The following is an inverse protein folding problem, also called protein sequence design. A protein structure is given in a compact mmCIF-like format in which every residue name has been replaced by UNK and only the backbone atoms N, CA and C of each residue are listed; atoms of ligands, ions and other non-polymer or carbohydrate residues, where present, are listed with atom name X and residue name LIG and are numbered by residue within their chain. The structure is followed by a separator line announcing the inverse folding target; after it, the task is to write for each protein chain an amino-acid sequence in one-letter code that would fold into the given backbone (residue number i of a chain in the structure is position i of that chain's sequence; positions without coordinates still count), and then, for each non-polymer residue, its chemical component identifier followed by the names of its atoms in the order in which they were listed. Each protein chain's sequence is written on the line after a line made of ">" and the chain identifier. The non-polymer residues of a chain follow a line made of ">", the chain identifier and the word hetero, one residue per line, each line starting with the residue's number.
data_IF_914170965925
#
_entry.id   IF_914170965925
#
_cell.length_a   1.000
_cell.length_b   1.000
_cell.length_c   1.000
_cell.angle_alpha   90.00
_cell.angle_beta   90.00
_cell.angle_gamma   90.00
#
_symmetry.space_group_name_H-M   'P 1'
#
loop_
_entity.id
_entity.type
_entity.pdbx_description
1 polymer ?
#
# COMPACT_ATOMS: atom_id res chain seq x y z
N UNK A 1 3.35 -0.36 -15.32
CA UNK A 1 3.27 -1.77 -15.13
C UNK A 1 2.18 -2.33 -14.91
N UNK A 2 1.96 -3.43 -15.13
CA UNK A 2 0.33 -4.20 -15.77
C UNK A 2 -0.33 -4.38 -13.92
N UNK A 3 0.39 -4.46 -12.96
CA UNK A 3 -0.59 -4.34 -11.88
C UNK A 3 -1.32 -3.04 -11.58
N UNK A 4 -0.31 -1.70 -12.04
CA UNK A 4 -0.90 -0.54 -11.87
C UNK A 4 -1.81 -0.21 -12.60
N UNK A 5 -1.27 -1.02 -13.80
CA UNK A 5 -2.46 -0.43 -15.02
C UNK A 5 -4.13 -1.32 -14.82
N UNK A 6 -3.49 -2.49 -14.06
CA UNK A 6 -5.09 -3.34 -13.66
C UNK A 6 -5.86 -2.43 -12.81
N UNK A 7 -5.24 -1.54 -11.49
CA UNK A 7 -5.79 -1.20 -10.81
C UNK A 7 -6.62 -0.09 -11.39
N UNK A 8 -5.99 0.99 -11.90
CA UNK A 8 -6.23 1.94 -12.03
C UNK A 8 -8.13 1.96 -13.59
N UNK A 9 -7.57 0.76 -14.57
CA UNK A 9 -8.60 0.46 -15.60
C UNK A 9 -10.00 -0.44 -14.92
N UNK A 10 -9.43 -1.25 -13.73
CA UNK A 10 -10.70 -2.16 -12.90
C UNK A 10 -11.24 -1.49 -11.66
N UNK A 11 -10.18 -1.17 -11.01
CA UNK A 11 -10.85 0.04 -9.67
C UNK A 11 -11.51 0.68 -9.88
N UNK A 12 -12.91 1.02 -8.78
CA UNK A 12 -13.48 2.14 -8.58
C UNK A 12 -12.85 2.82 -7.36
N UNK A 13 -12.61 4.25 -7.18
CA UNK A 13 -11.93 4.81 -6.79
C UNK A 13 -13.22 5.26 -5.51
N UNK A 14 -12.69 4.72 -4.54
CA UNK A 14 -13.96 4.88 -3.20
C UNK A 14 -13.36 6.27 -2.24
N UNK A 15 -12.36 5.92 -2.26
CA UNK A 15 -11.70 7.38 -1.23
C UNK A 15 -10.16 8.03 -2.59
N UNK A 16 -10.43 9.35 -2.45
CA UNK A 16 -8.86 9.75 -3.29
C UNK A 16 -8.72 11.16 -2.11
N UNK A 17 -7.05 11.25 -2.09
CA UNK A 17 -6.89 12.82 -1.52
C UNK A 17 -5.35 12.64 -1.43
N UNK A 18 -4.80 14.11 -2.09
CA UNK A 18 -3.26 14.52 -2.29
C UNK A 18 -3.07 14.59 -0.44
N UNK A 19 -1.51 14.49 0.16
CA UNK A 19 -1.51 14.26 0.93
C UNK A 19 0.45 15.44 1.17
N UNK A 20 0.01 16.07 1.84
CA UNK A 20 1.30 16.94 2.28
C UNK A 20 2.08 16.11 3.50
N UNK A 21 1.84 15.31 4.17
CA UNK A 21 1.87 14.35 5.39
C UNK A 21 1.07 13.35 5.49
N UNK A 22 1.47 12.40 5.04
CA UNK A 22 0.53 10.68 4.57
C UNK A 22 0.56 10.12 6.18
N UNK A 23 0.42 10.72 7.59
CA UNK A 23 1.00 9.92 8.29
C UNK A 23 -0.59 10.22 8.82
N UNK A 24 -0.72 11.82 8.64
CA UNK A 24 -2.43 12.63 9.51
C UNK A 24 -3.58 11.37 8.47
N UNK A 25 -3.44 10.87 7.71
CA UNK A 25 -4.15 10.34 6.43
C UNK A 25 -4.16 8.92 6.58
N UNK A 26 -3.02 8.15 7.05
CA UNK A 26 -3.25 7.05 7.50
C UNK A 26 -3.32 6.45 8.93
N UNK A 27 -4.50 6.23 9.92
CA UNK A 27 -4.76 6.11 10.63
C UNK A 27 -5.40 4.51 10.19
N UNK A 28 -4.38 3.16 11.22
CA UNK A 28 -5.23 2.05 11.35
C UNK A 28 -7.01 2.11 11.26
N UNK A 29 -7.38 2.19 12.12
CA UNK A 29 -8.75 2.39 12.27
C UNK A 29 -9.68 3.11 11.13
N UNK A 30 -9.10 4.16 10.77
CA UNK A 30 -9.80 4.79 9.33
C UNK A 30 -9.66 3.79 8.45
N UNK A 31 -8.38 3.48 7.68
CA UNK A 31 -8.23 2.89 6.90
C UNK A 31 -8.76 1.18 6.90
N UNK A 32 -8.95 0.92 7.76
CA UNK A 32 -9.52 -0.79 8.14
C UNK A 32 -11.12 -0.47 8.53
N UNK A 33 -11.72 0.90 9.00
CA UNK A 33 -12.85 1.13 8.78
C UNK A 33 -13.37 1.18 7.51
N UNK A 34 -12.48 1.69 6.81
CA UNK A 34 -13.08 1.88 5.05
C UNK A 34 -13.35 1.02 4.05
N UNK A 35 -12.09 -0.38 4.58
CA UNK A 35 -12.31 -1.54 3.87
C UNK A 35 -12.78 -2.84 3.91
N UNK A 36 -13.78 -2.77 5.43
CA UNK A 36 -14.32 -3.57 6.21
C UNK A 36 -15.29 -4.19 5.30
N UNK A 37 -15.34 -5.89 5.43
CA UNK A 37 -16.72 -6.50 4.27
C UNK A 37 -16.10 -6.18 2.88
N UNK A 38 -14.87 -5.70 2.32
CA UNK A 38 -14.56 -5.04 0.88
C UNK A 38 -13.03 -5.45 0.46
N UNK A 39 -13.11 -6.16 -0.96
CA UNK A 39 -12.16 -6.24 -1.77
C UNK A 39 -11.47 -5.34 -2.54
N UNK A 40 -10.31 -5.09 -2.15
CA UNK A 40 -9.90 -3.80 -2.55
C UNK A 40 -8.44 -3.78 -2.76
N UNK A 41 -8.02 -2.44 -3.49
CA UNK A 41 -6.38 -1.66 -3.29
C UNK A 41 -6.21 -0.78 -2.57
N UNK A 42 -5.63 -0.31 -1.40
CA UNK A 42 -5.12 0.93 -1.33
C UNK A 42 -4.09 0.87 -1.71
N UNK A 43 -3.53 2.07 -2.71
CA UNK A 43 -2.50 2.68 -3.56
C UNK A 43 -2.00 3.89 -2.82
N UNK A 44 -0.66 3.89 -2.50
CA UNK A 44 -0.32 5.22 -2.23
C UNK A 44 1.10 5.41 -3.58
N UNK A 45 0.54 6.44 -4.40
CA UNK A 45 1.80 7.04 -5.25
C UNK A 45 2.41 8.39 -5.39
N UNK A 46 3.95 7.95 -5.52
CA UNK A 46 4.40 9.89 -5.91
C UNK A 46 5.62 9.39 -7.02
N UNK A 47 5.54 10.27 -8.12
CA UNK A 47 6.34 10.27 -9.39
C UNK A 47 6.53 8.72 -9.39
N UNK A 48 7.68 7.86 -9.81
CA UNK A 48 7.77 7.03 -10.23
C UNK A 48 7.83 5.87 -8.93
N UNK A 49 7.31 5.80 -7.93
CA UNK A 49 7.32 4.75 -7.00
C UNK A 49 5.43 4.75 -6.73
N UNK A 50 5.34 3.53 -6.22
CA UNK A 50 4.00 3.00 -5.81
C UNK A 50 4.05 2.22 -4.66
N UNK A 51 3.18 1.98 -3.82
CA UNK A 51 2.89 1.26 -2.56
C UNK A 51 1.02 1.14 -2.97
N UNK A 52 1.63 -1.00 -2.82
CA UNK A 52 0.13 -1.26 -2.69
C UNK A 52 -0.21 -2.09 -1.29
N UNK A 53 -1.18 -2.22 -0.98
CA UNK A 53 -1.76 -2.76 0.10
C UNK A 53 -3.48 -3.86 -0.46
N UNK A 54 -3.05 -4.83 -0.89
CA UNK A 54 -4.16 -5.94 -1.68
C UNK A 54 -5.06 -5.77 -0.23
N UNK A 55 -6.20 -6.13 -0.39
CA UNK A 55 -7.29 -6.46 0.90
C UNK A 55 -8.42 -7.51 0.02
N UNK A 56 -8.91 -8.71 0.67
CA UNK A 56 -9.99 -9.58 0.22
C UNK A 56 -10.65 -9.70 1.62
N UNK A 57 -12.13 -8.91 1.31
CA UNK A 57 -13.01 -9.50 2.50
C UNK A 57 -13.02 -8.27 3.76
N UNK A 58 -12.20 -7.48 3.73
CA UNK A 58 -11.38 -6.79 4.39
C UNK A 58 -10.18 -6.76 5.45
N UNK A 59 -9.73 -7.78 4.92
CA UNK A 59 -8.18 -8.18 5.10
C UNK A 59 -7.40 -8.36 4.58
N UNK A 60 -5.89 -7.17 5.14
CA UNK A 60 -4.93 -6.87 4.30
C UNK A 60 -4.27 -8.31 4.14
N UNK A 61 -3.84 -9.20 2.61
CA UNK A 61 -3.22 -10.62 1.90
C UNK A 61 -2.23 -10.68 1.57
N UNK A 62 -1.68 -9.00 1.17
CA UNK A 62 -0.37 -8.28 0.69
C UNK A 62 -0.13 -7.13 0.77
N UNK A 63 1.07 -7.23 0.20
CA UNK A 63 1.69 -5.59 0.61
C UNK A 63 3.11 -5.87 -0.50
N UNK A 64 2.93 -4.74 -1.33
CA UNK A 64 4.34 -4.69 -2.27
C UNK A 64 4.23 -3.08 -2.52
N UNK A 65 5.82 -2.52 -2.49
CA UNK A 65 6.60 -1.12 -3.57
C UNK A 65 6.81 -1.33 -4.26
N UNK A 66 7.04 -0.83 -5.49
CA UNK A 66 7.55 -0.56 -6.59
C UNK A 66 8.35 1.04 -6.80
N UNK A 67 8.99 0.69 -7.64
CA UNK A 67 10.22 1.74 -7.94
C UNK A 67 10.57 2.12 -9.46
N UNK A 68 10.22 2.18 -10.59
CA UNK A 68 9.44 1.86 -11.26
C UNK A 68 9.60 0.56 -12.11
N UNK A 69 10.73 -0.37 -12.57
CA UNK A 69 10.22 -1.49 -12.89
C UNK A 69 10.85 -2.49 -11.36
N UNK A 70 11.39 -1.92 -10.31
CA UNK A 70 11.94 -3.10 -9.40
C UNK A 70 10.45 -3.63 -8.29
N UNK A 71 10.34 -4.20 -7.82
CA UNK A 71 8.73 -4.39 -7.44
C UNK A 71 9.98 -5.45 -5.69
N UNK A 72 9.44 -4.43 -4.51
CA UNK A 72 10.18 -5.32 -2.79
C UNK A 72 8.08 -5.64 -2.28
N UNK A 73 8.19 -6.77 -1.61
CA UNK A 73 7.37 -7.36 -1.35
C UNK A 73 7.45 -7.27 0.38
N UNK A 74 6.22 -7.77 0.74
CA UNK A 74 5.82 -8.04 2.64
C UNK A 74 6.89 -6.24 3.31
N UNK A 75 6.94 -6.72 4.18
CA UNK A 75 7.75 -6.06 5.20
C UNK A 75 9.07 -5.37 4.54
N UNK A 76 9.39 -5.56 4.08
CA UNK A 76 10.40 -4.47 3.60
C UNK A 76 10.35 -3.33 2.54
N UNK A 77 8.91 -3.75 1.37
CA UNK A 77 8.38 -2.76 0.73
C UNK A 77 7.43 -2.15 1.95
N UNK A 78 7.01 -2.17 2.52
CA UNK A 78 6.06 -1.94 3.72
C UNK A 78 7.36 -0.45 4.81
N UNK A 79 8.82 -1.00 5.00
CA UNK A 79 10.21 -0.12 5.51
C UNK A 79 10.14 1.09 4.61
N UNK A 80 9.90 0.46 3.01
CA UNK A 80 10.85 1.48 2.38
C UNK A 80 8.84 3.07 2.27
N UNK A 81 8.00 2.18 2.05
CA UNK A 81 6.77 3.25 2.20
C UNK A 81 7.07 4.02 3.23
N UNK A 82 7.33 3.36 4.68
CA UNK A 82 7.22 3.99 5.99
C UNK A 82 8.23 5.13 6.11
N UNK A 83 8.97 5.17 4.94
CA UNK A 83 10.35 6.74 5.42
C UNK A 83 9.19 7.75 4.14
N UNK A 84 8.11 7.55 3.71
CA UNK A 84 7.31 8.89 2.90
C UNK A 84 6.62 9.66 3.58
N UNK A 85 7.20 10.49 2.95
CA UNK A 85 6.16 12.10 3.46
C UNK A 85 4.98 12.30 2.59
N UNK A 86 4.76 12.44 1.09
CA UNK A 86 4.28 12.85 0.26
C UNK A 86 3.79 11.98 -0.60
N UNK A 87 2.45 12.37 -1.73
CA UNK A 87 1.81 11.75 -2.59
C UNK A 87 0.43 11.45 -2.56
N UNK A 88 0.24 10.89 -3.57
CA UNK A 88 -1.25 10.38 -3.55
C UNK A 88 -1.83 9.44 -3.23
N UNK A 89 -2.89 9.02 -2.28
CA UNK A 89 -3.69 7.86 -1.95
C UNK A 89 -4.83 7.26 -2.93
N UNK A 90 -5.14 6.38 -2.78
CA UNK A 90 -6.21 5.87 -3.49
C UNK A 90 -6.92 4.56 -2.18
N UNK A 91 -7.94 4.33 -2.55
CA UNK A 91 -8.74 3.22 -2.32
C UNK A 91 -9.29 3.01 -3.11
N UNK A 92 -9.01 2.30 -4.15
CA UNK A 92 -9.49 0.88 -4.91
C UNK A 92 -10.31 0.06 -4.13
N UNK A 93 -11.54 0.00 -4.60
CA UNK A 93 -12.66 -1.43 -4.20
C UNK A 93 -13.06 -2.71 -5.38
N UNK A 94 -12.92 -3.94 -5.18
CA UNK A 94 -12.97 -4.38 -6.51
C UNK A 94 -14.50 -5.39 -5.92
N UNK A 95 -15.17 -6.16 -7.10
CA UNK A 95 -15.78 -7.39 -6.35
C UNK A 95 -14.54 -8.20 -6.00
N UNK A 96 -15.13 -9.25 -5.47
CA UNK A 96 -14.10 -10.29 -4.75
C UNK A 96 -13.80 -10.86 -6.04
N UNK A 97 -14.28 -11.90 -7.32
CA UNK A 97 -14.07 -11.99 -8.02
C UNK A 97 -13.28 -11.40 -9.04
N UNK A 98 -13.05 -10.25 -9.19
CA UNK A 98 -11.79 -9.57 -9.65
C UNK A 98 -10.30 -9.46 -8.69
N UNK A 99 -10.96 -9.30 -7.28
CA UNK A 99 -9.60 -9.26 -7.08
C UNK A 99 -8.77 -10.14 -6.52
N UNK A 100 -9.71 -11.72 -6.90
CA UNK A 100 -8.72 -12.81 -6.66
C UNK A 100 -8.28 -13.29 -7.99
N UNK A 101 -9.07 -12.49 -8.96
CA UNK A 101 -8.25 -12.15 -10.63
C UNK A 101 -6.21 -11.25 -10.30
N UNK A 102 -6.78 -10.42 -9.73
CA UNK A 102 -5.78 -9.56 -9.46
C UNK A 102 -4.33 -10.04 -8.74
N UNK A 103 -5.11 -11.04 -7.59
CA UNK A 103 -4.05 -11.62 -7.40
C UNK A 103 -2.76 -12.34 -8.01
N UNK A 104 -3.30 -12.93 -8.88
CA UNK A 104 -2.89 -14.02 -10.05
C UNK A 104 -1.61 -13.06 -10.00
N UNK A 105 -1.05 -11.82 -9.97
CA UNK A 105 0.27 -11.14 -10.44
C UNK A 105 1.42 -11.18 -9.55
N UNK A 106 0.55 -12.38 -7.94
CA UNK A 106 1.79 -12.83 -7.04
C UNK A 106 1.54 -13.54 -6.60
N UNK A 107 0.19 -14.73 -6.25
CA UNK A 107 0.08 -15.56 -6.09
C UNK A 107 -0.14 -16.45 -7.19
N UNK A 108 -0.32 -16.40 -7.89
CA UNK A 108 -0.42 -17.39 -9.46
C UNK A 108 0.67 -17.52 -10.40
N UNK A 109 0.94 -18.38 -11.58
CA UNK A 109 1.60 -19.05 -12.01
C UNK A 109 1.43 -18.33 -13.29
N UNK A 110 2.84 -17.86 -13.94
CA UNK A 110 2.70 -17.87 -15.08
C UNK A 110 3.02 -18.54 -16.39
N UNK A 111 1.21 -19.20 -16.96
CA UNK A 111 1.66 -20.07 -17.47
C UNK A 111 1.94 -19.37 -19.17
N UNK A 112 2.06 -18.31 -19.41
CA UNK A 112 2.35 -17.92 -20.90
C UNK A 112 3.08 -16.84 -20.47
N UNK A 113 4.26 -16.95 -21.46
CA UNK A 113 5.27 -15.26 -21.00
C UNK A 113 5.55 -14.88 -22.40
N UNK A 114 5.37 -13.47 -22.70
CA UNK A 114 5.58 -13.22 -23.92
C UNK A 114 5.39 -13.81 -25.36
N UNK A 115 4.12 -14.70 -25.67
CA UNK A 115 4.14 -15.19 -26.07
C UNK A 115 3.35 -14.47 -27.57
N UNK A 116 4.28 -14.45 -28.91
CA UNK A 116 4.15 -14.19 -29.86
C UNK A 116 3.13 -14.63 -30.96
N UNK A 117 2.09 -13.56 -30.78
CA UNK A 117 0.51 -13.96 -31.48
C UNK A 117 0.50 -14.60 -32.81
N UNK A 118 1.57 -13.73 -33.57
CA UNK A 118 1.20 -13.99 -34.72
C UNK A 118 1.79 -15.81 -34.79
N UNK A 119 2.26 -16.29 -33.95
CA UNK A 119 2.52 -18.06 -34.72
C UNK A 119 1.49 -18.41 -33.90
N UNK A 120 0.03 -17.69 -32.83
CA UNK A 120 -1.04 -18.37 -32.69
C UNK A 120 -2.18 -18.62 -33.51
N UNK A 121 -2.85 -19.67 -33.73
CA UNK A 121 -3.87 -20.36 -34.20
C UNK A 121 -4.90 -19.67 -33.26
N UNK A 122 -5.23 -18.09 -33.36
CA UNK A 122 -6.15 -17.56 -32.60
C UNK A 122 -7.41 -17.80 -31.91
N UNK A 123 -8.23 -18.65 -32.94
CA UNK A 123 -9.19 -19.43 -32.97
C UNK A 123 -9.18 -20.51 -31.67
N UNK A 124 -7.99 -21.29 -31.95
CA UNK A 124 -7.13 -22.68 -30.94
C UNK A 124 -7.00 -22.07 -29.83
N UNK A 125 -6.38 -20.86 -29.77
CA UNK A 125 -6.15 -20.55 -28.64
C UNK A 125 -6.95 -19.91 -27.76
N UNK A 126 -7.97 -19.14 -28.31
CA UNK A 126 -9.01 -18.86 -27.36
C UNK A 126 -9.98 -19.89 -26.61
N UNK A 127 -10.19 -21.31 -27.24
CA UNK A 127 -11.17 -22.21 -27.55
C UNK A 127 -10.43 -22.77 -26.27
N UNK A 128 -8.93 -23.06 -26.45
CA UNK A 128 -8.59 -23.80 -25.92
C UNK A 128 -8.13 -23.18 -24.13
N UNK A 129 -8.43 -21.83 -24.25
CA UNK A 129 -8.08 -21.12 -22.80
C UNK A 129 -9.65 -20.71 -22.18
N UNK A 130 -10.65 -20.92 -23.05
CA UNK A 130 -11.92 -20.93 -22.73
C UNK A 130 -12.56 -22.39 -22.17
N UNK A 131 -12.05 -23.60 -22.91
CA UNK A 131 -12.25 -24.87 -22.23
C UNK A 131 -11.41 -25.42 -21.23
N UNK A 132 -10.00 -24.65 -20.76
CA UNK A 132 -8.97 -25.38 -19.66
C UNK A 132 -9.79 -24.63 -18.56
N UNK A 133 -10.51 -23.42 -18.44
CA UNK A 133 -11.56 -22.78 -17.57
C UNK A 133 -10.66 -22.58 -16.54
N UNK A 134 -9.34 -21.66 -16.81
CA UNK A 134 -8.53 -20.92 -16.65
C UNK A 134 -9.05 -19.90 -15.94
N UNK A 135 -8.26 -19.47 -14.66
CA UNK A 135 -8.47 -17.76 -13.74
C UNK A 135 -7.32 -16.95 -13.97
N UNK A 136 -7.45 -16.31 -14.22
CA UNK A 136 -6.50 -15.16 -14.14
C UNK A 136 -6.17 -14.18 -14.96
N UNK A 137 -5.01 -13.15 -15.39
CA UNK A 137 -4.83 -11.87 -16.27
C UNK A 137 -4.09 -12.32 -17.49
N UNK A 138 -4.84 -11.86 -18.42
CA UNK A 138 -4.38 -12.11 -19.73
C UNK A 138 -4.15 -10.75 -20.23
N UNK A 139 -2.99 -10.66 -20.24
CA UNK A 139 -1.86 -9.00 -20.04
C UNK A 139 -1.22 -9.53 -21.86
N UNK A 140 -1.81 -8.40 -22.88
CA UNK A 140 -1.13 -8.06 -24.18
C UNK A 140 0.08 -7.07 -23.81
N UNK A 141 1.20 -7.26 -23.65
CA UNK A 141 2.49 -6.75 -23.15
C UNK A 141 2.77 -5.40 -24.04
N UNK A 142 2.48 -5.07 -25.43
CA UNK A 142 3.13 -4.01 -26.04
C UNK A 142 1.48 -2.85 -26.54
N UNK A 143 0.67 -3.54 -26.15
CA UNK A 143 -0.51 -2.32 -26.17
C UNK A 143 -1.22 -2.31 -24.59
N UNK A 144 -0.52 -2.44 -23.33
CA UNK A 144 -1.10 -2.37 -22.15
C UNK A 144 -2.16 -2.75 -21.92
N UNK A 145 -2.99 -3.96 -22.94
CA UNK A 145 -3.97 -4.10 -22.70
C UNK A 145 -4.84 -5.51 -22.09
N UNK A 146 -5.76 -5.45 -20.72
CA UNK A 146 -5.38 -6.70 -19.54
C UNK A 146 -6.98 -7.37 -20.21
N UNK A 147 -7.05 -8.32 -20.44
CA UNK A 147 -8.47 -9.46 -20.32
C UNK A 147 -8.62 -10.50 -19.11
N UNK A 148 -9.73 -10.67 -18.89
CA UNK A 148 -9.88 -11.31 -17.17
C UNK A 148 -10.85 -12.56 -17.70
N UNK A 149 -9.71 -13.67 -18.09
CA UNK A 149 -10.63 -14.83 -18.23
C UNK A 149 -10.70 -15.24 -16.45
N UNK A 150 -12.20 -16.10 -16.86
CA UNK A 150 -12.75 -16.82 -15.28
C UNK A 150 -12.43 -18.65 -16.01
N UNK A 151 -12.63 -19.32 -14.63
CA UNK A 151 -13.18 -20.99 -14.45
C UNK A 151 -13.91 -21.07 -14.99
N UNK A 152 -15.31 -20.50 -15.11
CA UNK A 152 -16.57 -20.62 -15.88
C UNK A 152 -16.27 -20.50 -17.64
N UNK A 153 -15.36 -20.31 -17.56
CA UNK A 153 -15.04 -20.51 -19.14
C UNK A 153 -15.29 -19.02 -20.17
N UNK A 154 -15.50 -17.82 -18.82
CA UNK A 154 -15.79 -16.79 -19.66
C UNK A 154 -14.81 -15.55 -19.55
N UNK A 155 -14.85 -14.61 -20.09
CA UNK A 155 -14.23 -13.57 -19.88
C UNK A 155 -15.25 -11.98 -19.49
N UNK A 156 -14.48 -11.52 -18.48
CA UNK A 156 -15.47 -10.72 -17.80
C UNK A 156 -14.81 -9.48 -18.80
N UNK A 157 -16.06 -8.57 -18.59
CA UNK A 157 -16.21 -6.80 -18.65
C UNK A 157 -16.54 -6.42 -17.29
N UNK A 158 -15.53 -5.22 -17.01
CA UNK A 158 -16.01 -4.19 -15.57
C UNK A 158 -15.40 -2.93 -16.09
N UNK A 159 -16.28 -2.39 -15.43
CA UNK A 159 -16.77 -0.77 -15.88
C UNK A 159 -16.66 -0.53 -14.32
N UNK A 160 -16.06 0.95 -13.90
CA UNK A 160 -15.77 1.17 -12.75
C UNK A 160 -15.93 0.43 -11.45
N UNK A 161 -15.25 -0.54 -11.85
CA UNK A 161 -15.16 -1.65 -10.36
C UNK A 161 -16.50 -2.36 -10.41
N UNK A 162 -17.30 -2.01 -11.22
CA UNK A 162 -18.47 -3.62 -11.20
C UNK A 162 -18.36 -4.39 -12.88
N UNK A 163 -18.79 -5.52 -12.77
CA UNK A 163 -18.99 -6.84 -13.52
C UNK A 163 -20.29 -6.02 -14.42
N UNK A 164 -20.17 -5.43 -15.65
CA UNK A 164 -20.88 -5.07 -16.32
C UNK A 164 -21.61 -6.20 -17.56
N UNK A 165 -20.58 -7.45 -17.66
CA UNK A 165 -20.74 -8.37 -18.41
C UNK A 165 -19.72 -9.87 -18.34
N UNK A 166 -20.63 -10.79 -18.46
CA UNK A 166 -19.98 -12.07 -18.85
C UNK A 166 -20.20 -12.48 -19.93
N UNK A 167 -18.69 -12.40 -21.00
CA UNK A 167 -19.09 -13.49 -22.61
C UNK A 167 -18.04 -14.22 -22.64
N UNK A 168 -18.57 -15.50 -22.98
CA UNK A 168 -17.94 -17.00 -23.46
C UNK A 168 -16.40 -16.92 -24.06
N UNK A 169 -15.48 -16.84 -23.50
CA UNK A 169 -13.92 -17.15 -23.90
C UNK A 169 -13.92 -17.94 -25.20
N UNK A 170 -14.33 -17.71 -26.21
CA UNK A 170 -14.73 -18.39 -27.33
C UNK A 170 -14.37 -17.70 -28.50
N UNK A 171 -13.91 -18.24 -29.66
CA UNK A 171 -13.53 -17.55 -30.63
C UNK A 171 -15.05 -17.60 -31.72
N UNK A 172 -15.89 -18.24 -31.24
CA UNK A 172 -17.23 -18.41 -31.65
C UNK A 172 -17.97 -17.32 -30.83
N UNK A 173 -17.54 -16.40 -29.60
CA UNK A 173 -18.43 -15.69 -29.46
C UNK A 173 -18.54 -14.18 -30.13
N UNK A 174 -19.39 -13.56 -30.13
CA UNK A 174 -19.60 -11.91 -30.92
C UNK A 174 -19.92 -11.35 -29.93
N UNK A 175 -18.62 -11.07 -29.57
CA UNK A 175 -19.07 -9.76 -28.42
C UNK A 175 -17.76 -8.91 -28.85
N UNK A 176 -17.85 -7.41 -28.54
CA UNK A 176 -16.60 -6.19 -28.31
C UNK A 176 -15.34 -6.89 -28.19
N UNK A 177 -15.60 -7.51 -26.31
CA UNK A 177 -14.52 -8.08 -26.38
C UNK A 177 -13.57 -8.85 -26.48
N UNK A 178 -14.03 -9.86 -27.48
CA UNK A 178 -13.38 -10.94 -28.16
C UNK A 178 -12.79 -10.45 -29.67
N UNK A 179 -13.62 -9.47 -30.08
CA UNK A 179 -13.55 -8.63 -30.93
C UNK A 179 -11.98 -7.44 -30.98
N UNK A 180 -11.89 -6.87 -29.68
CA UNK A 180 -11.10 -5.71 -29.26
C UNK A 180 -9.51 -7.09 -28.89
N UNK A 181 -9.95 -8.28 -28.26
CA UNK A 181 -8.89 -9.24 -27.89
C UNK A 181 -8.37 -9.52 -29.03
N UNK A 182 -9.08 -10.35 -30.40
CA UNK A 182 -8.54 -9.94 -31.99
C UNK A 182 -7.99 -9.10 -32.23
N UNK A 183 -7.89 -7.99 -32.29
CA UNK A 183 -7.73 -6.74 -32.59
C UNK A 183 -6.19 -6.56 -32.12
N UNK A 184 -5.96 -6.53 -30.98
CA UNK A 184 -5.04 -6.90 -30.47
C UNK A 184 -3.97 -7.30 -30.73
N UNK A 185 -4.41 -8.68 -30.56
CA UNK A 185 -3.53 -10.14 -31.06
C UNK A 185 -3.33 -10.13 -32.22
N UNK A 186 -3.77 -9.77 -32.89
CA UNK A 186 -3.38 -9.65 -34.12
C UNK A 186 -2.22 -8.56 -34.78
N UNK A 187 -1.73 -7.81 -33.83
CA UNK A 187 -0.65 -6.83 -34.60
C UNK A 187 0.68 -7.58 -34.07
N UNK A 188 1.51 -7.13 -35.34
CA UNK A 188 2.82 -7.86 -35.80
C UNK A 188 3.72 -8.13 -34.64
N UNK A 189 3.59 -7.45 -33.35
CA UNK A 189 4.42 -7.54 -32.50
C UNK A 189 4.01 -8.13 -31.18
N UNK A 190 1.88 -8.23 -31.29
CA UNK A 190 2.11 -8.31 -29.81
C UNK A 190 2.27 -9.54 -29.24
N UNK A 191 2.50 -9.33 -27.77
CA UNK A 191 3.15 -10.14 -27.34
C UNK A 191 1.74 -10.69 -25.83
N UNK A 192 1.27 -11.92 -25.50
CA UNK A 192 0.77 -12.12 -24.56
C UNK A 192 1.00 -12.87 -23.41
N UNK A 193 0.69 -12.30 -22.37
CA UNK A 193 1.10 -12.87 -20.83
C UNK A 193 -0.04 -13.35 -20.34
N UNK A 194 -0.10 -14.28 -19.59
CA UNK A 194 -0.86 -15.29 -18.83
C UNK A 194 -0.37 -15.74 -17.14
N UNK A 195 -1.24 -14.61 -16.49
CA UNK A 195 -1.10 -14.74 -14.84
C UNK A 195 -2.29 -15.80 -14.81
N UNK A 196 -1.84 -16.89 -14.48
CA UNK A 196 -3.16 -17.43 -14.05
C UNK A 196 -3.74 -18.34 -12.41
N UNK A 197 -4.37 -18.70 -11.40
CA UNK A 197 -5.02 -18.42 -10.19
C UNK A 197 -5.51 -19.57 -10.16
N UNK A 198 -5.50 -20.32 -9.01
CA UNK A 198 -6.26 -20.86 -8.68
C UNK A 198 -8.10 -20.25 -8.03
N UNK A 199 -8.99 -20.37 -8.58
CA UNK A 199 -10.42 -20.46 -7.84
C UNK A 199 -10.78 -19.97 -6.83
N UNK A 200 -9.84 -21.52 -5.79
CA UNK A 200 -10.49 -21.35 -4.68
C UNK A 200 -9.25 -20.92 -4.42
N UNK A 201 -8.57 -19.92 -4.73
CA UNK A 201 -7.36 -19.25 -3.42
C UNK A 201 -7.89 -18.42 -2.35
N UNK A 202 -7.44 -18.60 -0.90
CA UNK A 202 -7.80 -18.05 0.01
C UNK A 202 -5.88 -17.63 0.85
N UNK A 203 -5.92 -16.66 0.42
CA UNK A 203 -4.29 -15.63 0.55
C UNK A 203 -4.47 -15.85 2.48
N UNK A 204 -3.89 -16.23 3.27
CA UNK A 204 -3.61 -15.48 4.31
C UNK A 204 -3.46 -14.34 4.75
N UNK A 205 -4.14 -14.05 5.68
CA UNK A 205 -4.06 -12.38 6.17
C UNK A 205 -3.23 -12.18 6.16
N UNK A 206 -2.24 -10.97 6.61
CA UNK A 206 -1.08 -10.69 6.94
C UNK A 206 -0.66 -9.68 7.97
N UNK A 207 -0.05 -9.19 8.49
CA UNK A 207 -0.28 -8.15 9.60
C UNK A 207 0.73 -7.23 9.74
N UNK A 208 0.04 -5.74 9.22
CA UNK A 208 0.48 -4.98 8.59
C UNK A 208 1.81 -4.38 9.82
N UNK A 209 3.20 -4.31 9.39
CA UNK A 209 3.81 -4.08 10.15
C UNK A 209 4.32 -2.06 9.85
N UNK A 210 3.98 -1.56 8.86
CA UNK A 210 3.80 -0.57 8.74
C UNK A 210 3.19 0.20 9.76
N UNK A 211 1.76 0.09 10.62
CA UNK A 211 1.21 0.55 11.64
C UNK A 211 2.37 0.01 12.80
N UNK A 212 3.01 -0.49 13.05
CA UNK A 212 3.62 -1.13 13.97
C UNK A 212 4.78 -0.22 14.23
N UNK A 213 5.51 0.11 13.14
CA UNK A 213 6.78 0.91 12.85
C UNK A 213 6.81 2.38 12.93
N UNK A 214 4.97 2.79 12.83
CA UNK A 214 5.01 4.19 13.47
C UNK A 214 4.77 4.16 15.10
N UNK A 215 4.40 3.25 15.51
CA UNK A 215 4.20 2.98 17.16
C UNK A 215 5.87 2.95 17.86
N UNK A 216 6.92 2.16 17.08
CA UNK A 216 8.15 2.67 17.81
C UNK A 216 8.67 3.74 16.91
N UNK A 217 8.23 4.54 16.04
CA UNK A 217 8.64 5.85 15.67
C UNK A 217 8.35 6.92 16.66
N UNK A 218 7.17 6.32 16.80
CA UNK A 218 5.99 7.80 18.04
C UNK A 218 6.81 7.21 19.28
N UNK A 219 7.64 6.41 19.80
CA UNK A 219 8.16 5.94 21.04
C UNK A 219 9.08 6.52 20.95
N UNK A 220 9.96 6.39 20.13
CA UNK A 220 11.50 7.25 19.69
C UNK A 220 11.40 8.50 19.69
N UNK A 221 10.46 8.80 19.30
CA UNK A 221 10.34 10.36 19.08
C UNK A 221 9.77 10.99 20.72
N UNK A 222 9.16 10.62 21.51
CA UNK A 222 8.27 10.65 22.61
C UNK A 222 9.45 10.39 24.15
N UNK A 223 10.59 9.13 23.53
CA UNK A 223 11.78 9.06 24.30
C UNK A 223 13.27 10.11 23.67
N UNK A 224 12.98 10.76 22.82
CA UNK A 224 14.00 12.03 22.65
C UNK A 224 13.69 13.07 22.76
N UNK A 225 12.19 13.57 22.97
CA UNK A 225 11.47 15.08 23.52
C UNK A 225 11.62 14.48 24.97
N UNK A 226 11.03 13.56 25.44
CA UNK A 226 11.64 13.83 26.75
C UNK A 226 12.87 13.54 27.79
N UNK A 227 13.71 13.18 26.69
CA UNK A 227 15.16 13.42 26.98
C UNK A 227 15.63 14.37 26.57
N UNK A 228 14.84 15.32 25.82
CA UNK A 228 15.31 16.96 25.06
C UNK A 228 14.89 17.57 26.41
N UNK A 229 13.54 17.59 26.99
CA UNK A 229 13.39 18.31 28.34
C UNK A 229 14.43 18.09 29.40
N UNK A 230 14.40 16.73 29.45
CA UNK A 230 15.44 16.68 30.38
C UNK A 230 17.10 17.32 30.29
N UNK A 231 17.61 17.08 28.98
CA UNK A 231 18.74 17.38 28.96
C UNK A 231 18.63 19.50 28.66
N UNK A 232 17.69 20.02 28.69
CA UNK A 232 17.43 21.40 28.81
C UNK A 232 17.39 22.17 30.08
N UNK A 233 16.86 21.47 31.07
CA UNK A 233 16.97 21.17 32.41
C UNK A 233 18.14 21.12 33.01
N UNK A 234 18.92 19.87 32.44
CA UNK A 234 20.44 19.92 32.73
C UNK A 234 21.29 21.52 32.56
N UNK A 235 21.25 21.66 31.37
CA UNK A 235 21.85 22.51 31.11
C UNK A 235 21.54 23.82 31.81
N UNK A 236 20.33 24.26 31.94
CA UNK A 236 19.84 24.94 32.73
C UNK A 236 20.23 25.20 34.12
N UNK A 237 21.07 23.99 34.47
CA UNK A 237 22.16 23.95 35.64
C UNK A 237 23.20 24.30 35.75
N UNK A 238 23.78 24.07 34.52
CA UNK A 238 24.97 24.06 33.76
C UNK A 238 25.79 25.63 33.59
N UNK A 239 24.72 26.16 33.17
CA UNK A 239 24.48 27.37 33.18
C UNK A 239 24.49 28.24 34.38
N UNK A 240 23.90 27.90 35.34
CA UNK A 240 23.64 28.44 36.43
C UNK A 240 24.68 28.44 37.17
N UNK A 241 25.55 27.36 37.21
CA UNK A 241 26.48 27.03 37.65
C UNK A 241 28.20 27.68 37.29
N UNK A 242 27.98 27.71 36.05
CA UNK A 242 28.93 28.45 35.34
C UNK A 242 28.81 29.99 35.10
N UNK A 243 27.74 30.52 35.59
CA UNK A 243 27.44 32.09 36.02
C UNK A 243 27.87 32.83 37.38
N UNK A 244 27.99 31.25 38.17
CA UNK A 244 28.92 31.31 39.53
C UNK A 244 30.21 32.19 39.30
N UNK A 245 30.47 33.75 40.15
CA UNK A 245 31.69 34.04 40.24
C UNK A 245 32.55 33.96 41.59
N UNK A 246 31.80 33.59 42.79
CA UNK A 246 32.60 33.59 44.01
C UNK A 246 31.56 32.66 44.75
N UNK A 247 32.32 32.15 45.80
CA UNK A 247 31.55 31.60 46.90
C UNK A 247 30.26 31.88 47.62
N UNK A 248 29.65 32.98 47.47
CA UNK A 248 28.78 33.90 47.96
C UNK A 248 27.59 33.56 47.11
N UNK A 249 28.05 34.03 45.84
CA UNK A 249 26.97 33.48 44.66
C UNK A 249 26.21 31.74 45.00
N UNK A 250 27.33 31.33 44.77
CA UNK A 250 27.22 29.48 45.11
C UNK A 250 26.36 29.20 46.10
N UNK A 251 26.17 30.33 46.95
CA UNK A 251 25.31 30.02 48.47
C UNK A 251 24.16 29.86 48.40
N UNK A 252 24.44 31.45 47.50
CA UNK A 252 22.70 32.18 46.91
C UNK A 252 22.29 31.33 46.12
N UNK A 253 22.74 30.05 45.44
CA UNK A 253 22.24 29.45 44.17
C UNK A 253 21.44 28.03 44.74
N UNK A 254 22.32 27.27 46.01
CA UNK A 254 21.82 26.25 46.74
C UNK A 254 20.68 25.96 46.89
N UNK A 255 19.71 27.26 46.97
CA UNK A 255 18.55 26.83 47.33
C UNK A 255 17.77 26.68 46.14
N UNK A 256 18.04 27.73 45.27
CA UNK A 256 16.98 27.93 44.12
C UNK A 256 17.20 26.31 43.17
N UNK A 257 18.78 25.41 43.23
CA UNK A 257 19.30 24.37 42.70
C UNK A 257 18.34 23.30 43.44
N UNK A 258 18.10 23.48 44.54
CA UNK A 258 17.11 22.35 45.48
C UNK A 258 15.52 22.75 45.34
N UNK A 259 14.87 23.65 44.61
CA UNK A 259 13.69 23.72 44.06
C UNK A 259 13.52 23.00 43.02
N UNK A 260 14.82 23.67 42.10
CA UNK A 260 14.51 22.95 40.62
C UNK A 260 14.48 21.33 40.55
N UNK A 261 15.39 21.02 41.49
CA UNK A 261 15.90 19.43 41.49
C UNK A 261 14.72 18.52 41.96
N UNK A 262 13.61 20.07 43.53
CA UNK A 262 12.67 18.90 43.46
C UNK A 262 11.47 19.24 42.72
N UNK A 263 11.30 19.97 41.85
CA UNK A 263 10.50 20.26 40.40
C UNK A 263 10.81 19.07 39.48
N UNK A 264 12.06 18.56 39.22
CA UNK A 264 12.11 17.17 38.86
C UNK A 264 11.66 15.82 39.10
N UNK A 265 11.60 16.07 40.20
CA UNK A 265 10.71 14.59 41.05
C UNK A 265 8.86 15.08 41.01
N UNK A 266 8.24 15.84 40.88
CA UNK A 266 7.38 16.14 41.20
C UNK A 266 6.37 16.93 39.67
N UNK A 267 5.06 16.94 39.94
CA UNK A 267 3.80 17.25 39.01
C UNK A 267 4.43 18.39 37.93
N UNK A 268 5.54 19.47 38.22
CA UNK A 268 6.10 20.14 37.20
C UNK A 268 6.87 19.67 35.70
N UNK A 269 7.22 18.50 36.06
CA UNK A 269 8.13 17.79 35.33
C UNK A 269 7.30 16.77 34.41
N UNK A 270 6.05 16.09 35.24
CA UNK A 270 4.99 15.44 34.73
C UNK A 270 4.09 16.49 33.40
N UNK A 271 3.81 18.05 33.96
CA UNK A 271 3.10 18.66 33.21
C UNK A 271 4.08 18.81 31.49
N UNK A 272 5.49 19.18 31.73
CA UNK A 272 6.42 19.49 31.04
C UNK A 272 6.53 18.43 29.90
N UNK A 273 6.49 17.27 30.44
CA UNK A 273 6.71 16.02 29.44
C UNK A 273 5.10 16.09 28.60
N UNK A 274 4.27 16.39 29.59
CA UNK A 274 2.81 16.07 28.70
C UNK A 274 2.25 17.09 27.67
N UNK A 275 3.15 18.20 28.02
CA UNK A 275 2.95 19.42 27.04
C UNK A 275 3.96 19.34 25.68
N UNK A 276 5.39 18.36 25.80
CA UNK A 276 6.27 18.25 25.30
C UNK A 276 5.75 16.83 24.06
N UNK A 277 4.86 15.77 24.77
CA UNK A 277 4.77 14.89 24.23
C UNK A 277 3.02 15.14 23.40
N UNK A 278 2.52 16.26 23.69
CA UNK A 278 1.16 16.96 22.83
C UNK A 278 1.64 17.17 22.10
N UNK A 279 2.66 17.87 21.92
CA UNK A 279 3.18 18.43 20.44
C UNK A 279 4.02 17.48 19.42
N UNK A 280 3.53 16.41 20.01
CA UNK A 280 4.41 15.27 19.04
C UNK A 280 3.18 14.32 18.53
N UNK A 281 1.64 14.72 19.03
CA UNK A 281 0.69 13.58 19.15
C UNK A 281 -0.56 14.66 18.44
N UNK A 282 -0.23 15.68 18.89
CA UNK A 282 -1.44 16.20 18.41
C UNK A 282 -2.27 16.60 19.32
#
# INVERSE_FOLDING_TARGET
>A
MKEISFIKNFGKVSLFFDTENIDNALKEDVLLGQIENKSGVFMWEDEDQEFIIAFLDGKPVYTCFFTGNERVEGEEGERMFSSKTKGKIYLFTFPREIMIVFLSFFFGEELYKDLETKVLELTQFLDTLGEKKLTGVLYAVDDEEIFIPLFDGNILEVKDGEIVSKTPFSSEADSELIMKFATVSMKRNAKLSFYSIDKDINPNPIELSVFKMRGEQLKNLAKDALAEVLRERVKRFEDMIDSVKNLKELRDLIPKIKEDVFVLYNKKLSEDAEKALKRITG
#
